data_IF_187369300774
#
_entry.id   IF_187369300774
#
_cell.length_a   1.000
_cell.length_b   1.000
_cell.length_c   1.000
_cell.angle_alpha   90.00
_cell.angle_beta   90.00
_cell.angle_gamma   90.00
#
_symmetry.space_group_name_H-M   'P 1'
#
loop_
_entity.id
_entity.type
_entity.pdbx_description
1 polymer ?
#
# COMPACT_ATOMS: atom_id res chain seq x y z
N UNK A 1 -14.22 8.68 -14.54
CA UNK A 1 -13.22 7.51 -14.86
C UNK A 1 -13.49 6.42 -13.88
N UNK A 2 -14.46 5.26 -13.90
CA UNK A 2 -14.57 4.19 -13.20
C UNK A 2 -13.08 3.59 -12.95
N UNK A 3 -12.14 3.56 -11.88
CA UNK A 3 -11.06 2.97 -11.24
C UNK A 3 -10.91 1.44 -11.33
N UNK A 4 -9.82 1.12 -12.01
CA UNK A 4 -10.23 -0.70 -12.08
C UNK A 4 -9.11 -1.03 -10.49
N UNK A 5 -9.92 -1.96 -9.86
CA UNK A 5 -9.06 -2.40 -8.84
C UNK A 5 -7.89 -3.16 -9.34
N UNK A 6 -6.48 -2.80 -8.84
CA UNK A 6 -5.94 -3.87 -9.40
C UNK A 6 -5.48 -5.24 -8.94
N UNK A 7 -5.87 -5.40 -7.83
CA UNK A 7 -6.55 -7.16 -6.61
C UNK A 7 -7.48 -6.85 -5.86
N UNK A 8 -8.59 -7.74 -6.64
CA UNK A 8 -9.42 -8.04 -5.69
C UNK A 8 -9.54 -9.33 -4.54
N UNK A 9 -10.47 -9.28 -3.72
CA UNK A 9 -10.10 -10.06 -2.88
C UNK A 9 -10.31 -11.79 -3.15
N UNK A 10 -9.54 -12.66 -2.49
CA UNK A 10 -9.76 -13.89 -3.12
C UNK A 10 -9.61 -14.05 -4.42
N UNK A 11 -8.77 -13.20 -5.68
CA UNK A 11 -8.00 -12.99 -6.85
C UNK A 11 -7.54 -14.34 -6.88
N UNK A 12 -6.00 -13.84 -6.00
CA UNK A 12 -5.20 -15.17 -6.42
C UNK A 12 -5.50 -17.09 -5.70
N UNK A 13 -6.59 -17.36 -5.01
CA UNK A 13 -6.84 -18.03 -4.94
C UNK A 13 -8.10 -19.42 -6.02
N UNK A 14 -9.06 -18.06 -5.77
CA UNK A 14 -9.64 -18.82 -7.88
C UNK A 14 -8.73 -18.90 -8.58
N UNK A 15 -7.65 -18.13 -8.71
CA UNK A 15 -6.78 -18.13 -10.09
C UNK A 15 -6.26 -19.86 -10.42
N UNK A 16 -5.42 -19.65 -8.76
CA UNK A 16 -5.18 -21.16 -8.44
C UNK A 16 -6.01 -22.40 -8.43
N UNK A 17 -7.03 -22.04 -7.94
CA UNK A 17 -7.96 -23.25 -7.82
C UNK A 17 -8.54 -23.49 -9.32
N UNK A 18 -8.85 -22.58 -9.78
CA UNK A 18 -9.03 -23.06 -11.29
C UNK A 18 -8.25 -24.00 -12.54
N UNK A 19 -6.69 -23.16 -12.27
CA UNK A 19 -5.79 -24.11 -12.76
C UNK A 19 -5.66 -25.66 -12.23
N UNK A 20 -5.64 -25.80 -10.54
CA UNK A 20 -5.51 -27.36 -10.18
C UNK A 20 -7.06 -27.72 -10.82
N UNK A 21 -8.21 -27.54 -10.61
CA UNK A 21 -9.37 -28.20 -11.25
C UNK A 21 -9.00 -28.66 -12.75
N UNK A 22 -8.42 -28.18 -13.15
CA UNK A 22 -8.11 -28.27 -14.60
C UNK A 22 -7.02 -29.39 -15.19
N UNK A 23 -6.48 -29.63 -13.89
CA UNK A 23 -5.14 -30.80 -14.36
C UNK A 23 -5.01 -31.50 -12.64
N UNK A 24 -6.36 -31.88 -12.31
CA UNK A 24 -6.82 -32.83 -11.36
C UNK A 24 -7.58 -33.76 -12.15
N UNK A 25 -7.38 -35.19 -12.08
CA UNK A 25 -8.00 -36.70 -12.34
C UNK A 25 -8.53 -37.48 -11.48
N UNK A 26 -8.10 -36.85 -9.57
CA UNK A 26 -8.76 -37.60 -8.84
C UNK A 26 -9.68 -36.96 -7.45
N UNK A 27 -10.48 -37.29 -7.23
CA UNK A 27 -11.14 -37.17 -5.80
C UNK A 27 -10.45 -37.10 -4.67
N UNK A 28 -8.97 -36.98 -4.53
CA UNK A 28 -8.08 -36.88 -3.06
C UNK A 28 -9.08 -36.20 -2.48
N UNK A 29 -8.79 -36.08 -1.21
CA UNK A 29 -10.23 -34.84 -0.23
C UNK A 29 -8.29 -34.54 0.54
N UNK A 30 -8.51 -33.09 0.43
CA UNK A 30 -7.70 -31.95 0.76
C UNK A 30 -7.46 -31.68 2.61
N UNK A 31 -6.60 -31.20 2.37
CA UNK A 31 -5.80 -30.89 4.28
C UNK A 31 -7.09 -30.16 5.18
N UNK A 32 -7.51 -31.36 6.01
CA UNK A 32 -8.78 -30.76 6.67
C UNK A 32 -8.45 -29.43 7.74
N UNK A 33 -7.02 -29.70 8.42
CA UNK A 33 -7.11 -28.58 8.96
C UNK A 33 -7.12 -26.50 8.74
N UNK A 34 -6.67 -26.77 7.76
CA UNK A 34 -6.54 -25.53 7.11
C UNK A 34 -8.07 -24.66 6.89
N UNK A 35 -8.91 -26.05 6.63
CA UNK A 35 -10.29 -25.20 5.97
C UNK A 35 -10.98 -24.57 7.22
N UNK A 36 -10.95 -24.44 8.15
CA UNK A 36 -11.59 -24.09 9.28
C UNK A 36 -10.80 -22.47 9.40
N UNK A 37 -9.54 -21.79 8.46
CA UNK A 37 -9.45 -20.84 8.15
C UNK A 37 -9.74 -20.05 6.85
N UNK A 38 -10.17 -20.59 5.97
CA UNK A 38 -10.67 -20.36 4.14
C UNK A 38 -11.96 -19.97 4.61
N UNK A 39 -12.04 -18.88 3.85
CA UNK A 39 -13.43 -18.68 3.09
C UNK A 39 -14.14 -19.68 2.62
N UNK A 40 -13.89 -20.71 1.44
CA UNK A 40 -14.43 -21.40 0.91
C UNK A 40 -13.64 -22.66 0.92
N UNK A 41 -13.90 -23.48 2.32
CA UNK A 41 -13.29 -24.60 2.73
C UNK A 41 -13.93 -25.31 1.77
N UNK A 42 -14.76 -25.51 0.61
CA UNK A 42 -15.30 -26.88 -0.06
C UNK A 42 -14.45 -26.57 -1.17
N UNK A 43 -13.96 -25.83 -2.15
CA UNK A 43 -12.39 -25.41 -2.75
C UNK A 43 -11.12 -26.22 -2.00
N UNK A 44 -11.37 -25.15 -1.38
CA UNK A 44 -9.84 -25.61 -0.89
C UNK A 44 -9.13 -27.42 -0.64
N UNK A 45 -10.11 -28.12 -0.41
CA UNK A 45 -10.25 -29.58 -0.83
C UNK A 45 -9.81 -29.91 -2.13
N UNK A 46 -9.31 -29.06 -3.05
CA UNK A 46 -8.88 -29.36 -4.01
C UNK A 46 -7.02 -29.07 -3.62
N UNK A 47 -6.77 -28.74 -2.73
CA UNK A 47 -5.44 -28.94 -2.49
C UNK A 47 -5.43 -29.96 -1.22
N UNK A 48 -4.71 -30.68 -1.65
CA UNK A 48 -4.22 -31.74 -1.23
C UNK A 48 -2.59 -32.04 -1.18
N UNK A 49 -1.50 -31.05 -1.65
CA UNK A 49 -0.51 -31.04 -1.83
C UNK A 49 0.41 -29.97 -1.50
N UNK A 50 1.78 -29.73 -1.56
CA UNK A 50 2.46 -28.66 -1.38
C UNK A 50 2.34 -27.97 -2.45
N UNK A 51 2.26 -28.51 -3.87
CA UNK A 51 2.40 -28.05 -5.31
C UNK A 51 1.40 -27.02 -5.45
N UNK A 52 0.20 -27.67 -4.89
CA UNK A 52 -0.95 -26.97 -5.10
C UNK A 52 -0.95 -25.22 -4.30
N UNK A 53 -0.39 -25.49 -3.17
CA UNK A 53 -0.38 -24.35 -2.08
C UNK A 53 0.65 -23.42 -2.90
N UNK A 54 1.78 -24.14 -3.64
CA UNK A 54 2.85 -23.15 -4.10
C UNK A 54 2.34 -22.34 -5.22
N UNK A 55 1.25 -22.66 -6.14
CA UNK A 55 0.63 -22.43 -6.99
C UNK A 55 -0.43 -21.05 -6.52
N UNK A 56 -1.06 -21.36 -5.38
CA UNK A 56 -1.71 -20.07 -4.69
C UNK A 56 -0.63 -18.77 -4.12
N UNK A 57 0.04 -19.65 -3.05
CA UNK A 57 1.44 -18.59 -3.01
C UNK A 57 2.13 -17.64 -4.07
N UNK A 58 2.15 -18.25 -5.34
CA UNK A 58 2.52 -18.05 -6.75
C UNK A 58 2.13 -16.71 -7.00
N UNK A 59 0.25 -17.18 -7.16
CA UNK A 59 -0.71 -15.60 -7.55
C UNK A 59 -0.50 -14.57 -6.54
N UNK A 60 -0.17 -15.21 -5.06
CA UNK A 60 -0.32 -13.98 -4.31
C UNK A 60 1.07 -12.92 -4.30
N UNK A 61 1.95 -13.74 -4.72
CA UNK A 61 3.60 -13.04 -4.66
C UNK A 61 2.91 -12.13 -5.98
N UNK A 62 2.74 -12.33 -7.10
CA UNK A 62 2.67 -11.63 -8.25
C UNK A 62 1.86 -10.50 -8.15
N UNK A 63 0.57 -10.65 -7.54
CA UNK A 63 0.13 -9.29 -6.79
C UNK A 63 0.54 -8.33 -6.59
N UNK A 64 1.34 -9.09 -4.83
CA UNK A 64 1.92 -8.06 -4.56
C UNK A 64 3.18 -7.43 -5.33
N UNK A 65 4.02 -8.36 -5.86
CA UNK A 65 4.84 -7.32 -6.72
C UNK A 65 4.82 -6.62 -7.84
N UNK A 66 2.98 -6.75 -8.41
CA UNK A 66 2.62 -5.87 -8.98
C UNK A 66 2.16 -4.75 -8.34
N UNK A 67 1.47 -4.70 -7.45
CA UNK A 67 1.42 -3.60 -5.95
C UNK A 67 2.64 -2.70 -5.58
N UNK A 68 3.33 -3.56 -5.60
CA UNK A 68 4.84 -2.89 -5.29
C UNK A 68 4.96 -1.84 -6.27
N UNK A 69 5.25 -2.42 -7.07
CA UNK A 69 6.07 -1.69 -8.20
C UNK A 69 4.90 -0.12 -8.58
N UNK A 70 3.53 -0.34 -8.12
CA UNK A 70 3.30 0.90 -8.25
C UNK A 70 3.22 2.05 -7.37
N UNK A 71 3.27 1.12 -5.64
CA UNK A 71 3.65 2.33 -4.87
C UNK A 71 5.33 2.68 -4.91
N UNK A 72 5.80 2.50 -5.30
CA UNK A 72 7.38 2.61 -5.62
C UNK A 72 7.18 4.13 -6.48
N UNK A 73 6.43 3.43 -7.64
CA UNK A 73 6.23 4.85 -8.56
C UNK A 73 5.78 6.16 -8.35
N UNK A 74 4.93 6.10 -6.55
CA UNK A 74 3.98 7.24 -5.97
C UNK A 74 5.38 7.07 -5.00
N UNK A 75 5.56 6.60 -4.71
CA UNK A 75 6.91 6.93 -3.66
C UNK A 75 7.60 8.07 -4.27
N UNK A 76 8.13 7.36 -5.62
CA UNK A 76 9.24 8.30 -6.25
C UNK A 76 8.91 9.27 -6.46
N UNK A 77 7.53 9.29 -6.83
CA UNK A 77 7.01 11.00 -7.35
C UNK A 77 6.80 11.62 -6.05
N UNK A 78 6.56 11.03 -4.87
CA UNK A 78 6.23 11.78 -3.41
C UNK A 78 7.87 12.26 -3.30
N UNK A 79 9.16 11.37 -3.23
CA UNK A 79 10.50 11.53 -2.93
C UNK A 79 10.97 13.12 -3.61
N UNK A 80 10.75 12.83 -5.22
CA UNK A 80 10.48 14.58 -5.73
C UNK A 80 10.29 15.86 -5.48
N UNK A 81 8.98 15.33 -4.65
CA UNK A 81 8.54 16.60 -4.03
C UNK A 81 9.04 17.16 -2.48
N UNK A 82 9.94 16.48 -2.21
CA UNK A 82 11.17 17.03 -1.11
C UNK A 82 11.57 17.76 -1.55
N UNK A 83 11.99 18.45 -2.71
CA UNK A 83 12.79 19.47 -2.96
C UNK A 83 12.58 20.59 -2.56
N UNK A 84 13.29 21.60 -1.80
CA UNK A 84 13.02 22.65 -1.74
C UNK A 84 12.47 23.63 -2.36
N UNK A 85 12.36 23.44 -3.81
CA UNK A 85 11.85 24.71 -5.10
C UNK A 85 10.62 23.77 -5.14
N UNK A 86 10.07 23.11 -4.39
CA UNK A 86 8.22 22.17 -4.11
C UNK A 86 7.59 22.73 -3.42
N UNK A 87 6.71 23.64 -4.36
CA UNK A 87 5.28 23.91 -3.09
C UNK A 87 3.83 24.15 -3.87
N UNK A 88 3.87 22.66 -4.88
CA UNK A 88 2.64 22.58 -4.99
C UNK A 88 1.58 21.50 -4.00
N UNK A 89 0.89 22.16 -3.03
CA UNK A 89 0.22 21.29 -2.37
C UNK A 89 -0.52 20.30 -3.23
N UNK A 90 -1.43 21.02 -4.24
CA UNK A 90 -2.54 20.35 -5.31
C UNK A 90 -1.55 18.71 -5.52
N UNK A 91 0.02 18.89 -6.06
CA UNK A 91 0.18 17.91 -6.54
C UNK A 91 0.35 16.84 -5.59
N UNK A 92 0.67 17.03 -3.90
CA UNK A 92 0.96 16.10 -2.90
C UNK A 92 -0.63 15.62 -3.09
N UNK A 93 -1.82 16.34 -2.69
CA UNK A 93 -2.63 15.48 -2.68
C UNK A 93 -3.06 14.56 -3.81
N UNK A 94 -2.37 14.87 -4.93
CA UNK A 94 -2.68 14.16 -6.24
C UNK A 94 -2.11 12.93 -5.62
N UNK A 95 -1.11 12.82 -5.34
CA UNK A 95 -0.26 11.65 -4.45
C UNK A 95 -0.92 10.72 -3.76
N UNK A 96 -1.15 11.63 -2.80
CA UNK A 96 -1.75 10.74 -2.01
C UNK A 96 -3.44 10.46 -1.77
N UNK A 97 -4.07 11.24 -2.92
CA UNK A 97 -5.62 10.33 -3.51
C UNK A 97 -5.05 9.18 -4.47
N UNK A 98 -4.42 9.52 -5.49
CA UNK A 98 -2.83 8.02 -5.83
C UNK A 98 -3.20 6.60 -5.26
N UNK A 99 -2.50 6.79 -3.93
CA UNK A 99 -2.63 6.25 -3.27
C UNK A 99 -3.80 5.79 -2.16
N UNK A 100 -4.77 6.73 -1.88
CA UNK A 100 -5.53 5.99 -1.14
C UNK A 100 -7.13 5.35 -1.93
N UNK A 101 -6.44 5.54 -3.33
CA UNK A 101 -7.52 4.50 -4.39
C UNK A 101 -6.95 2.92 -4.21
N UNK A 102 -5.49 2.39 -3.72
CA UNK A 102 -4.94 1.33 -3.86
C UNK A 102 -5.13 0.84 -2.34
N UNK A 103 -5.32 1.49 -1.68
CA UNK A 103 -5.64 0.79 -0.16
C UNK A 103 -6.81 -0.09 0.21
N UNK A 104 -7.86 -0.03 -0.85
CA UNK A 104 -8.78 -1.23 -1.08
C UNK A 104 -7.85 -2.86 -1.73
N UNK A 105 -7.50 -2.38 -2.53
CA UNK A 105 -6.80 -3.62 -3.21
C UNK A 105 -4.95 -3.83 -2.09
N UNK A 106 -5.14 -3.15 -1.53
CA UNK A 106 -3.56 -3.40 -0.25
C UNK A 106 -4.69 -4.42 0.82
N UNK A 107 -5.61 -3.56 1.19
CA UNK A 107 -6.37 -4.33 2.37
C UNK A 107 -6.96 -5.68 1.34
N UNK A 108 -7.13 -5.80 0.70
CA UNK A 108 -7.96 -7.10 0.15
C UNK A 108 -6.88 -8.26 -0.14
N UNK A 109 -5.36 -7.33 -0.81
CA UNK A 109 -4.29 -8.40 -0.34
C UNK A 109 -3.66 -9.24 0.82
N UNK A 110 -3.84 -8.14 1.65
CA UNK A 110 -3.48 -8.33 3.21
C UNK A 110 -4.27 -9.65 3.90
N UNK A 111 -5.80 -9.43 3.69
CA UNK A 111 -6.39 -10.49 4.33
C UNK A 111 -6.13 -11.51 3.54
N UNK A 112 -5.78 -12.04 2.20
CA UNK A 112 -5.95 -12.85 1.53
C UNK A 112 -4.50 -13.80 1.98
N UNK A 113 -3.34 -12.67 2.22
CA UNK A 113 -1.70 -13.71 2.40
C UNK A 113 -1.78 -13.67 3.67
N UNK A 114 -2.35 -13.20 4.67
CA UNK A 114 -3.06 -13.60 6.03
C UNK A 114 -4.15 -15.01 5.95
N UNK A 115 -4.71 -14.95 5.43
CA UNK A 115 -5.32 -16.51 4.88
C UNK A 115 -4.93 -17.81 4.55
N UNK A 116 -3.80 -17.35 3.37
CA UNK A 116 -3.24 -18.04 3.00
C UNK A 116 -1.99 -18.90 4.23
N UNK A 117 -1.65 -17.53 4.69
CA UNK A 117 -0.61 -18.19 5.72
C UNK A 117 -0.93 -18.69 7.00
N UNK A 118 -2.42 -18.96 7.16
CA UNK A 118 -2.88 -19.60 8.19
C UNK A 118 -3.48 -20.51 7.71
N UNK A 119 -3.81 -20.77 6.66
CA UNK A 119 -4.51 -22.03 5.89
C UNK A 119 -2.75 -23.30 6.23
N UNK A 120 -1.88 -22.48 5.60
CA UNK A 120 -0.55 -23.40 5.17
C UNK A 120 -0.10 -23.15 6.57
N UNK A 121 -0.23 -22.74 7.61
CA UNK A 121 0.32 -23.10 9.15
C UNK A 121 -0.17 -24.12 9.25
N UNK A 122 -1.44 -24.57 9.18
CA UNK A 122 -2.67 -25.64 9.96
C UNK A 122 -1.95 -26.98 8.47
N UNK A 123 -1.06 -26.73 7.67
CA UNK A 123 -1.02 -28.01 7.29
C UNK A 123 0.22 -28.76 7.79
N UNK A 124 0.09 -30.30 7.59
CA UNK A 124 1.55 -30.73 8.07
C UNK A 124 2.39 -30.88 6.78
N UNK A 125 2.69 -29.51 5.88
CA UNK A 125 3.65 -29.55 5.21
C UNK A 125 5.21 -28.99 5.45
N UNK A 126 5.99 -29.92 5.25
CA UNK A 126 7.62 -29.56 5.82
C UNK A 126 7.87 -27.97 5.34
N UNK A 127 7.62 -27.63 4.05
CA UNK A 127 7.88 -26.61 3.34
C UNK A 127 7.16 -25.59 3.27
N UNK A 128 6.43 -25.51 3.96
CA UNK A 128 5.67 -23.90 4.04
C UNK A 128 6.15 -22.80 4.66
N UNK A 129 7.27 -22.90 5.65
CA UNK A 129 7.99 -21.72 5.84
C UNK A 129 8.50 -20.87 5.43
N UNK A 130 9.12 -21.44 4.01
CA UNK A 130 9.80 -20.51 3.00
C UNK A 130 8.66 -19.85 2.07
N UNK A 131 7.68 -20.04 1.64
CA UNK A 131 6.21 -19.42 1.14
C UNK A 131 5.88 -18.73 2.66
N UNK A 132 5.76 -18.57 3.30
CA UNK A 132 5.20 -17.72 4.70
C UNK A 132 5.99 -16.72 4.94
N UNK A 133 7.15 -16.79 4.50
CA UNK A 133 8.46 -15.55 4.99
C UNK A 133 8.32 -14.90 4.22
N UNK A 134 8.60 -15.11 2.56
CA UNK A 134 8.21 -14.56 0.99
C UNK A 134 7.50 -13.71 1.46
N UNK A 135 6.09 -14.84 1.86
CA UNK A 135 4.81 -13.20 1.36
C UNK A 135 4.98 -12.74 2.89
N UNK A 136 5.66 -12.52 4.08
CA UNK A 136 5.76 -11.77 5.17
C UNK A 136 6.59 -10.69 4.45
N UNK A 137 7.97 -11.12 3.85
CA UNK A 137 8.51 -9.98 2.96
C UNK A 137 7.83 -9.07 2.38
N UNK A 138 7.20 -9.71 1.64
CA UNK A 138 6.04 -8.83 0.98
C UNK A 138 5.46 -7.35 1.57
N UNK A 139 4.64 -8.36 2.27
CA UNK A 139 4.07 -7.04 3.24
C UNK A 139 4.40 -6.00 3.99
N UNK A 140 5.83 -6.71 4.61
CA UNK A 140 6.76 -5.68 4.95
C UNK A 140 7.11 -4.61 4.16
N UNK A 141 7.63 -4.93 2.83
CA UNK A 141 7.52 -3.76 1.84
C UNK A 141 6.63 -3.44 1.40
N UNK A 142 5.37 -3.64 1.47
CA UNK A 142 4.37 -2.75 0.69
C UNK A 142 4.06 -1.93 2.02
N UNK A 143 3.78 -2.06 3.52
CA UNK A 143 3.53 -1.22 4.70
C UNK A 143 5.05 -0.28 4.99
N UNK A 144 5.73 -0.87 4.25
CA UNK A 144 6.68 0.12 4.46
C UNK A 144 6.74 1.18 3.32
N UNK A 145 6.24 1.20 1.74
CA UNK A 145 5.84 1.91 1.35
C UNK A 145 5.03 3.22 1.60
N UNK A 146 3.76 2.35 1.96
CA UNK A 146 2.43 2.83 2.26
C UNK A 146 3.15 4.05 3.55
N UNK A 147 3.32 3.97 4.81
CA UNK A 147 3.92 4.69 5.74
C UNK A 147 5.21 5.75 5.02
N UNK A 148 5.75 5.10 4.01
CA UNK A 148 7.11 6.57 3.49
C UNK A 148 6.54 7.31 2.69
N UNK A 149 5.17 6.96 2.05
CA UNK A 149 4.22 7.72 0.89
C UNK A 149 3.79 8.60 1.95
N UNK A 150 2.86 8.38 3.05
CA UNK A 150 2.06 9.09 3.71
C UNK A 150 2.89 10.45 4.31
N UNK A 151 3.80 9.57 4.82
CA UNK A 151 5.01 10.64 5.80
C UNK A 151 5.40 11.42 5.00
N UNK A 152 6.09 11.27 3.72
CA UNK A 152 6.75 12.48 2.60
C UNK A 152 5.63 13.52 2.77
N UNK A 153 4.79 12.97 2.07
CA UNK A 153 3.76 13.74 1.56
C UNK A 153 3.05 14.80 2.60
N UNK A 154 3.10 14.51 3.65
CA UNK A 154 2.28 14.88 5.31
C UNK A 154 3.57 15.97 5.38
N UNK A 155 4.52 15.25 5.59
CA UNK A 155 5.68 16.01 5.90
C UNK A 155 6.28 17.22 5.65
N UNK A 156 5.88 17.20 3.58
CA UNK A 156 5.98 18.47 2.83
C UNK A 156 4.84 19.23 3.06
N UNK A 157 3.72 19.06 3.12
CA UNK A 157 2.04 19.80 3.29
C UNK A 157 2.91 20.37 4.51
N UNK A 158 3.51 20.31 5.74
CA UNK A 158 3.58 20.90 7.02
C UNK A 158 4.46 21.96 6.54
N UNK A 159 5.40 21.38 5.69
CA UNK A 159 6.81 22.87 5.55
C UNK A 159 5.53 23.34 4.63
N UNK A 160 5.09 23.01 3.44
CA UNK A 160 4.45 24.06 3.19
C UNK A 160 3.54 25.05 3.76
N UNK A 161 2.86 24.52 4.43
CA UNK A 161 1.78 25.47 5.70
C UNK A 161 2.54 26.27 6.20
N UNK A 162 3.82 25.82 7.08
CA UNK A 162 4.68 26.91 7.83
C UNK A 162 5.39 27.74 7.42
N UNK A 163 6.03 27.40 6.29
CA UNK A 163 6.43 28.59 5.06
C UNK A 163 5.63 30.13 5.14
N UNK A 164 4.36 29.61 4.49
CA UNK A 164 3.33 30.61 4.21
C UNK A 164 3.15 31.24 5.90
N UNK A 165 2.90 30.62 7.13
CA UNK A 165 2.85 31.83 7.95
C UNK A 165 3.91 32.72 8.47
N UNK A 166 5.37 31.98 8.27
CA UNK A 166 6.65 32.73 8.10
C UNK A 166 6.67 33.86 7.00
N UNK A 167 6.18 33.67 5.77
CA UNK A 167 5.98 34.71 5.15
C UNK A 167 5.00 35.67 4.90
N UNK A 168 3.61 35.45 5.65
CA UNK A 168 2.90 36.31 5.90
C UNK A 168 3.31 36.96 7.07
N UNK A 169 3.72 36.31 8.03
CA UNK A 169 4.23 37.27 9.25
C UNK A 169 5.36 38.59 9.05
N UNK A 170 6.58 37.59 8.24
CA UNK A 170 7.27 38.99 7.39
C UNK A 170 7.15 39.90 6.22
N UNK A 171 5.59 39.90 5.72
CA UNK A 171 4.83 40.66 5.34
C UNK A 171 4.38 41.73 5.85
N UNK A 172 3.68 41.33 7.03
CA UNK A 172 3.02 41.92 8.28
C UNK A 172 3.73 42.87 8.81
N UNK A 173 4.92 42.14 9.25
CA UNK A 173 6.30 42.95 10.00
C UNK A 173 7.13 44.26 9.15
N UNK A 174 7.03 43.98 7.82
CA UNK A 174 7.36 44.98 6.95
C UNK A 174 6.96 46.20 6.30
N UNK A 175 4.81 45.68 6.22
CA UNK A 175 4.55 47.14 6.72
C UNK A 175 4.12 47.66 7.76
N UNK A 176 4.53 47.23 9.02
CA UNK A 176 4.30 47.97 10.30
C UNK A 176 5.32 48.67 10.73
N UNK A 177 6.52 48.05 9.91
CA UNK A 177 7.74 48.74 9.79
C UNK A 177 7.74 50.12 8.87
N UNK A 178 7.19 49.77 7.99
CA UNK A 178 6.52 50.93 6.93
C UNK A 178 6.15 52.04 7.43
N UNK A 179 4.72 51.85 7.87
CA UNK A 179 3.97 52.64 8.80
C UNK A 179 4.80 53.82 9.94
N UNK A 180 5.28 52.58 10.57
CA UNK A 180 6.36 53.28 12.08
C UNK A 180 7.21 54.33 11.15
N UNK A 181 8.05 53.91 10.00
CA UNK A 181 9.06 54.90 9.46
C UNK A 181 8.35 55.99 8.99
N UNK A 182 6.88 56.24 8.05
CA UNK A 182 5.77 57.17 7.89
C UNK A 182 5.50 58.50 8.95
N UNK A 183 4.98 57.59 9.83
CA UNK A 183 4.99 58.21 11.33
C UNK A 183 5.55 59.06 11.90
N UNK A 184 7.26 58.63 11.99
CA UNK A 184 8.34 59.62 12.30
C UNK A 184 8.56 60.50 11.40
N UNK A 185 8.08 60.01 10.16
CA UNK A 185 8.59 61.51 9.09
C UNK A 185 7.32 62.40 9.28
N UNK A 186 6.01 62.16 9.70
CA UNK A 186 4.85 63.02 9.71
C UNK A 186 4.99 63.17 11.29
N UNK A 187 5.80 63.12 11.88
CA UNK A 187 5.19 63.52 13.65
C UNK A 187 6.61 64.65 13.72
N UNK A 188 7.53 64.86 12.91
CA UNK A 188 8.89 65.39 12.71
C UNK A 188 8.56 66.35 12.29
N UNK A 189 7.31 67.31 11.33
CA UNK A 189 6.99 68.53 10.89
C UNK A 189 5.94 69.09 12.12
#
# INVERSE_FOLDING_TARGET
MKKELIYIKHQAFNTAYIEIVKNSSNSDDGFVRPMKYHHAPEKLKKFTSYVQYFHWSNELYVASSKLITILREIYDKAEIAKSAWYNSRDGLHTRLSEYKQFKISLSDLYDDISEFQNCMLATDISEKQAQIEALSDQVRLLGTLENKIIETCNGKLHEINSSRITVTNLSIALIALFISILSVFCSGR
#
